data_IF_182934875413
#
_entry.id   IF_182934875413
#
_cell.length_a   1.000
_cell.length_b   1.000
_cell.length_c   1.000
_cell.angle_alpha   90.00
_cell.angle_beta   90.00
_cell.angle_gamma   90.00
#
_symmetry.space_group_name_H-M   'P 1'
#
loop_
_entity.id
_entity.type
_entity.pdbx_description
1 polymer ?
#
# COMPACT_ATOMS: atom_id res chain seq x y z
N UNK A 1 -24.57 5.92 1.42
CA UNK A 1 -23.23 5.62 0.96
C UNK A 1 -22.62 4.58 2.22
N UNK A 2 -22.37 5.34 3.11
CA UNK A 2 -21.99 4.86 4.53
C UNK A 2 -22.51 3.32 5.34
N UNK A 3 -24.20 3.20 4.50
CA UNK A 3 -24.96 2.06 5.20
C UNK A 3 -24.37 0.44 4.21
N UNK A 4 -24.08 1.60 2.53
CA UNK A 4 -23.99 0.38 1.90
C UNK A 4 -22.37 -0.01 1.67
N UNK A 5 -21.40 0.64 2.04
CA UNK A 5 -19.71 -0.01 2.19
C UNK A 5 -19.93 -0.62 3.85
N UNK A 6 -20.76 -0.56 4.92
CA UNK A 6 -20.71 -1.34 5.63
C UNK A 6 -21.52 -2.95 5.69
N UNK A 7 -22.63 -2.74 4.89
CA UNK A 7 -22.92 -3.88 4.21
C UNK A 7 -21.85 -4.87 3.47
N UNK A 8 -21.15 -3.87 2.26
CA UNK A 8 -20.03 -4.47 1.87
C UNK A 8 -18.90 -5.22 2.61
N UNK A 9 -18.79 -4.50 3.74
CA UNK A 9 -17.62 -4.86 4.13
C UNK A 9 -18.06 -6.20 5.30
N UNK A 10 -19.15 -5.84 5.94
CA UNK A 10 -19.66 -7.02 6.64
C UNK A 10 -20.02 -8.41 5.80
N UNK A 11 -20.27 -8.31 4.62
CA UNK A 11 -20.71 -9.61 3.18
C UNK A 11 -19.09 -10.02 2.71
N UNK A 12 -17.89 -9.09 2.75
CA UNK A 12 -16.71 -9.41 1.83
C UNK A 12 -16.06 -9.37 2.83
N UNK A 13 -15.67 -10.83 4.19
CA UNK A 13 -14.79 -10.75 5.09
C UNK A 13 -14.93 -10.33 5.96
N UNK A 14 -15.74 -9.40 6.24
CA UNK A 14 -16.49 -9.02 7.71
C UNK A 14 -15.74 -7.90 8.21
N UNK A 15 -14.98 -7.97 8.75
CA UNK A 15 -13.63 -6.92 9.15
C UNK A 15 -12.19 -6.85 8.60
N UNK A 16 -12.28 -7.57 7.68
CA UNK A 16 -10.69 -8.05 7.09
C UNK A 16 -9.94 -6.38 6.52
N UNK A 17 -11.30 -6.12 6.06
CA UNK A 17 -10.65 -4.82 4.85
C UNK A 17 -11.11 -3.41 5.55
N UNK A 18 -11.74 -3.43 6.70
CA UNK A 18 -12.30 -2.52 7.43
C UNK A 18 -10.78 -1.98 8.43
N UNK A 19 -11.07 -0.20 8.66
CA UNK A 19 -10.16 0.27 9.19
C UNK A 19 -8.72 0.45 8.62
N UNK A 20 -7.79 0.40 9.40
CA UNK A 20 -6.25 0.70 8.72
C UNK A 20 -5.57 0.16 7.90
N UNK A 21 -5.76 -1.40 7.97
CA UNK A 21 -5.51 -2.44 7.45
C UNK A 21 -3.93 -3.28 7.74
N UNK A 22 -3.78 -2.68 9.59
CA UNK A 22 -2.68 -3.30 9.96
C UNK A 22 -2.85 -4.79 10.25
N UNK A 23 -4.06 -5.69 10.00
CA UNK A 23 -4.02 -6.88 10.10
C UNK A 23 -3.41 -7.64 8.80
N UNK A 24 -4.07 -7.02 8.24
CA UNK A 24 -3.03 -7.40 6.56
C UNK A 24 -1.65 -7.07 6.09
N UNK A 25 -1.17 -6.31 6.84
CA UNK A 25 0.32 -6.15 7.26
C UNK A 25 0.88 -6.85 7.94
N UNK A 26 0.27 -7.18 9.05
CA UNK A 26 0.82 -8.21 9.89
C UNK A 26 1.13 -9.86 9.20
N UNK A 27 -0.41 -10.07 8.36
CA UNK A 27 -0.32 -11.34 7.68
C UNK A 27 0.62 -11.67 6.41
N UNK A 28 1.04 -10.27 6.14
CA UNK A 28 1.23 -10.24 4.78
C UNK A 28 3.08 -10.50 5.40
N UNK A 29 3.78 -9.83 6.89
CA UNK A 29 5.05 -10.74 7.03
C UNK A 29 5.05 -11.63 8.47
N UNK A 30 3.76 -12.18 8.75
CA UNK A 30 4.31 -13.00 9.94
C UNK A 30 3.88 -14.93 9.36
N UNK A 31 3.65 -14.79 7.51
CA UNK A 31 2.92 -16.16 7.48
C UNK A 31 1.63 -16.39 7.54
N UNK A 32 0.86 -15.48 7.31
CA UNK A 32 -0.67 -15.23 7.41
C UNK A 32 -0.95 -15.60 6.05
N UNK A 33 -2.54 -15.86 6.19
CA UNK A 33 -3.29 -16.46 4.84
C UNK A 33 -3.38 -14.77 4.43
N UNK A 34 -2.76 -15.07 3.29
CA UNK A 34 -3.44 -13.87 2.16
C UNK A 34 -3.85 -14.26 0.86
N UNK A 35 -5.10 -13.88 0.69
CA UNK A 35 -5.63 -14.09 -0.33
C UNK A 35 -4.95 -13.25 -1.60
N UNK A 36 -5.17 -13.75 -3.04
CA UNK A 36 -3.91 -12.55 -4.30
C UNK A 36 -4.99 -11.94 -4.62
N UNK A 37 -6.42 -11.52 -4.10
CA UNK A 37 -7.16 -10.05 -4.44
C UNK A 37 -7.23 -9.30 -3.14
N UNK A 38 -6.70 -9.70 -1.98
CA UNK A 38 -6.46 -9.20 -0.85
C UNK A 38 -6.08 -7.25 -0.95
N UNK A 39 -5.39 -6.93 -1.70
CA UNK A 39 -5.22 -5.82 -2.32
C UNK A 39 -6.30 -4.87 -2.84
N UNK A 40 -6.83 -5.77 -4.16
CA UNK A 40 -7.42 -4.84 -4.54
C UNK A 40 -9.12 -4.49 -4.03
N UNK A 41 -9.37 -5.36 -3.18
CA UNK A 41 -10.71 -5.45 -2.51
C UNK A 41 -10.20 -4.19 -1.18
N UNK A 42 -9.20 -4.27 -0.50
CA UNK A 42 -8.60 -2.93 0.33
C UNK A 42 -8.31 -1.84 -0.28
N UNK A 43 -8.40 -1.88 -1.48
CA UNK A 43 -8.09 -0.47 -2.23
C UNK A 43 -9.34 0.06 -2.61
N UNK A 44 -10.24 -0.53 -3.07
CA UNK A 44 -11.85 -0.26 -3.85
C UNK A 44 -12.46 0.19 -2.09
N UNK A 45 -12.39 -0.84 -1.20
CA UNK A 45 -13.13 0.01 -0.37
C UNK A 45 -12.26 1.19 0.56
N UNK A 46 -10.86 1.41 0.90
CA UNK A 46 -10.64 2.60 1.05
C UNK A 46 -10.95 3.50 0.27
N UNK A 47 -10.71 3.78 -1.26
CA UNK A 47 -11.26 4.70 -2.09
C UNK A 47 -13.02 4.91 -2.21
N UNK A 48 -13.79 4.11 -1.64
CA UNK A 48 -15.24 4.00 -1.79
C UNK A 48 -15.34 5.00 -0.07
N UNK A 49 -14.68 4.74 0.75
CA UNK A 49 -14.63 5.31 2.42
C UNK A 49 -14.32 6.53 2.20
N UNK A 50 -12.99 7.23 1.86
CA UNK A 50 -12.75 8.36 1.57
C UNK A 50 -13.79 9.55 0.63
N UNK A 51 -14.10 8.74 -1.04
CA UNK A 51 -14.75 8.91 -1.35
C UNK A 51 -16.06 9.77 -1.18
N UNK A 52 -16.96 9.08 0.22
CA UNK A 52 -18.18 8.91 0.95
C UNK A 52 -17.67 10.39 1.85
N UNK A 53 -16.68 10.32 1.92
CA UNK A 53 -16.03 11.77 2.74
C UNK A 53 -15.95 11.11 4.70
N UNK A 54 -15.78 10.06 4.18
CA UNK A 54 -15.30 9.51 5.78
C UNK A 54 -13.60 9.84 6.09
N UNK A 55 -13.49 10.38 7.38
CA UNK A 55 -12.11 10.98 7.77
C UNK A 55 -11.57 9.83 8.21
N UNK A 56 -10.37 10.09 7.59
CA UNK A 56 -9.42 8.90 8.15
C UNK A 56 -8.24 9.07 7.24
N UNK A 57 -6.92 8.44 7.92
CA UNK A 57 -5.72 8.53 7.10
C UNK A 57 -5.44 7.39 5.97
N UNK A 58 -5.36 7.94 4.50
CA UNK A 58 -4.91 6.74 3.64
C UNK A 58 -3.45 6.21 3.45
N UNK A 59 -2.53 6.80 4.35
CA UNK A 59 -1.33 6.15 4.38
C UNK A 59 -1.07 4.38 4.63
N UNK A 60 -2.02 4.40 5.88
CA UNK A 60 -1.92 2.99 6.56
C UNK A 60 -2.64 1.96 5.53
N UNK A 61 -3.98 2.76 4.87
CA UNK A 61 -4.62 1.69 3.77
C UNK A 61 -3.22 1.39 2.56
N UNK A 62 -2.49 2.31 2.55
CA UNK A 62 -1.85 2.21 1.07
C UNK A 62 -0.60 0.91 1.14
N UNK A 63 0.23 1.04 2.38
CA UNK A 63 0.72 0.23 3.02
C UNK A 63 0.21 -1.18 3.18
N UNK A 64 -0.81 -1.27 3.55
CA UNK A 64 -1.64 -3.11 3.42
C UNK A 64 -2.14 -2.84 2.26
N UNK A 65 -2.29 -2.17 0.98
CA UNK A 65 -2.48 -2.66 -0.19
C UNK A 65 -1.08 -2.95 -0.75
N UNK A 66 -0.26 -2.64 -0.44
CA UNK A 66 1.38 -2.82 -0.69
C UNK A 66 1.83 -4.08 -0.75
N UNK A 67 1.81 -4.23 1.20
CA UNK A 67 2.01 -5.75 1.66
C UNK A 67 1.44 -6.71 1.17
N UNK A 68 0.04 -6.45 0.75
CA UNK A 68 -0.73 -7.59 0.63
C UNK A 68 -0.39 -8.07 -1.10
N UNK A 69 -0.19 -6.94 -1.83
CA UNK A 69 -0.29 -7.55 -3.64
C UNK A 69 1.47 -7.64 -3.65
N UNK A 70 2.11 -7.29 -3.12
CA UNK A 70 3.83 -7.96 -2.87
C UNK A 70 3.77 -9.69 -1.94
N UNK A 71 2.66 -9.91 -0.84
CA UNK A 71 3.04 -10.97 -0.88
C UNK A 71 2.26 -12.22 -2.03
N UNK A 72 1.05 -11.47 -2.74
CA UNK A 72 0.35 -12.36 -3.74
C UNK A 72 1.53 -12.17 -5.08
N UNK A 73 2.43 -11.22 -5.08
CA UNK A 73 3.43 -11.52 -6.41
C UNK A 73 4.43 -12.46 -5.73
N UNK A 74 5.08 -12.47 -4.75
CA UNK A 74 5.98 -13.08 -4.36
C UNK A 74 5.64 -14.54 -4.46
N UNK A 75 4.30 -15.29 -4.32
CA UNK A 75 3.53 -16.44 -4.46
C UNK A 75 3.85 -16.78 -5.82
N UNK A 76 3.68 -15.88 -6.81
CA UNK A 76 3.68 -16.29 -8.30
C UNK A 76 5.50 -15.98 -8.79
N UNK A 77 6.52 -15.28 -7.87
CA UNK A 77 8.02 -15.55 -8.30
C UNK A 77 8.80 -16.11 -7.85
N UNK A 78 7.93 -17.27 -6.75
CA UNK A 78 8.77 -17.90 -6.17
C UNK A 78 10.19 -17.12 -4.62
N UNK A 79 9.50 -15.76 -4.81
CA UNK A 79 10.44 -14.67 -4.06
C UNK A 79 10.15 -15.20 -2.45
N UNK A 80 10.81 -14.61 -1.20
CA UNK A 80 10.72 -14.28 -0.11
C UNK A 80 9.50 -13.67 -0.11
N UNK A 81 8.56 -14.00 0.44
CA UNK A 81 7.23 -12.90 1.04
C UNK A 81 7.74 -11.93 1.26
N UNK A 82 7.84 -11.60 2.41
CA UNK A 82 8.24 -10.73 3.62
C UNK A 82 9.43 -9.46 2.60
N UNK A 83 10.34 -9.78 1.72
CA UNK A 83 10.76 -9.00 0.93
C UNK A 83 10.26 -8.21 -0.06
N UNK A 84 9.30 -9.24 -0.50
CA UNK A 84 8.59 -8.51 -1.85
C UNK A 84 7.50 -7.95 -1.31
N UNK A 85 6.55 -8.52 0.02
CA UNK A 85 5.85 -7.09 0.96
C UNK A 85 6.68 -6.06 1.28
N UNK A 86 7.67 -5.99 1.97
CA UNK A 86 8.25 -4.54 1.51
C UNK A 86 8.27 -3.86 0.93
N UNK A 87 8.80 -4.65 -0.75
CA UNK A 87 8.96 -4.10 -1.87
C UNK A 87 7.52 -2.86 -1.85
N UNK A 88 6.58 -3.71 -1.99
CA UNK A 88 5.52 -3.67 -2.41
C UNK A 88 5.16 -2.15 -1.09
N UNK A 89 5.18 -2.79 0.05
CA UNK A 89 4.37 -1.43 0.81
C UNK A 89 5.20 0.13 0.55
N UNK A 90 6.40 -0.23 0.29
CA UNK A 90 7.08 1.17 0.08
C UNK A 90 7.13 2.15 -0.88
N UNK A 91 6.92 0.62 -2.26
CA UNK A 91 6.50 1.29 -3.59
C UNK A 91 5.29 1.99 -4.11
N UNK A 92 4.12 1.12 -3.66
CA UNK A 92 2.79 1.87 -3.65
C UNK A 92 2.67 3.13 -2.57
N UNK A 93 3.29 3.34 -1.90
CA UNK A 93 3.34 4.23 -1.18
C UNK A 93 4.26 5.47 -1.47
N UNK A 94 5.37 5.44 -2.37
CA UNK A 94 5.79 6.19 -2.75
C UNK A 94 5.35 6.85 -4.33
N UNK A 95 4.59 6.12 -4.77
CA UNK A 95 4.18 5.89 -5.78
C UNK A 95 2.64 7.08 -5.78
N UNK A 96 1.50 6.18 -4.52
CA UNK A 96 0.97 6.99 -4.78
C UNK A 96 0.82 8.66 -4.11
N UNK A 97 1.62 8.62 -3.19
CA UNK A 97 2.14 10.13 -2.55
C UNK A 97 2.81 11.11 -3.58
N UNK A 98 3.46 10.58 -4.64
CA UNK A 98 4.47 11.16 -5.28
C UNK A 98 5.46 11.60 -4.93
N UNK A 99 5.79 10.99 -3.41
CA UNK A 99 7.13 11.19 -2.53
C UNK A 99 8.40 10.31 -3.06
N UNK A 100 9.47 11.13 -3.41
CA UNK A 100 10.93 10.12 -3.87
C UNK A 100 11.30 9.68 -1.93
N UNK A 101 11.70 10.80 -1.20
CA UNK A 101 13.09 10.02 -0.14
C UNK A 101 12.27 9.70 1.16
N UNK A 102 11.07 10.49 1.30
CA UNK A 102 10.32 9.92 2.51
C UNK A 102 10.35 8.17 2.49
N UNK A 103 9.66 7.42 1.51
CA UNK A 103 9.10 6.16 1.17
C UNK A 103 11.19 5.66 1.66
N UNK A 104 12.13 6.26 1.01
CA UNK A 104 13.39 5.73 1.15
C UNK A 104 13.71 5.32 2.82
N UNK A 105 13.39 6.78 3.78
CA UNK A 105 13.68 6.67 4.93
C UNK A 105 12.89 5.44 5.58
N UNK A 106 11.68 5.61 5.22
CA UNK A 106 10.59 4.20 5.59
C UNK A 106 11.50 3.08 5.47
N UNK A 107 11.81 2.63 4.39
CA UNK A 107 12.20 1.69 3.85
C UNK A 107 13.56 1.16 5.04
N UNK A 108 14.19 1.75 5.17
CA UNK A 108 15.31 2.15 6.14
C UNK A 108 14.94 1.23 7.48
N UNK A 109 14.18 2.62 8.21
CA UNK A 109 13.83 2.60 9.68
C UNK A 109 12.75 1.08 9.72
N UNK A 110 11.90 0.36 8.49
CA UNK A 110 11.30 0.31 9.17
C UNK A 110 11.56 -1.87 8.49
N UNK A 111 12.52 -1.70 7.44
CA UNK A 111 12.82 -2.84 6.98
C UNK A 111 14.15 -3.04 7.01
N UNK A 112 15.13 -2.00 7.84
CA UNK A 112 16.15 -2.00 7.90
C UNK A 112 17.51 -1.41 6.99
N UNK A 113 18.32 -0.98 7.25
CA UNK A 113 19.25 0.11 5.56
C UNK A 113 19.31 -1.20 4.92
N UNK A 114 19.73 -2.54 5.00
CA UNK A 114 20.28 -3.64 4.10
C UNK A 114 19.17 -3.84 3.32
N UNK A 115 17.88 -3.63 3.38
CA UNK A 115 16.81 -3.62 2.33
C UNK A 115 16.69 -2.91 1.43
N UNK A 116 17.42 -1.63 1.85
CA UNK A 116 17.10 -0.12 0.94
C UNK A 116 17.80 -0.55 -0.46
N UNK A 117 18.88 -1.18 -0.71
CA UNK A 117 19.93 -0.81 -1.89
C UNK A 117 18.56 -2.05 -2.98
N UNK A 118 17.62 -2.69 -2.54
CA UNK A 118 17.17 -3.83 -3.58
C UNK A 118 15.76 -3.28 -3.48
N UNK A 119 15.20 -2.76 -2.71
CA UNK A 119 13.55 -1.88 -2.71
C UNK A 119 14.21 -0.45 -3.03
N UNK A 120 14.98 -0.17 -3.55
CA UNK A 120 15.28 1.47 -4.17
C UNK A 120 15.03 1.27 -5.44
N UNK A 121 14.81 0.49 -6.55
CA UNK A 121 14.81 0.45 -7.63
C UNK A 121 13.60 0.07 -7.97
N UNK A 122 12.30 -0.91 -7.57
CA UNK A 122 11.54 -1.08 -6.99
C UNK A 122 10.81 0.19 -7.13
N UNK A 123 11.07 0.65 -5.99
CA UNK A 123 9.89 1.84 -6.06
C UNK A 123 10.29 3.24 -6.74
N UNK A 124 11.82 3.38 -7.33
CA UNK A 124 11.94 4.02 -8.22
C UNK A 124 11.06 4.10 -9.46
N UNK A 125 10.98 3.07 -9.94
CA UNK A 125 9.88 2.51 -11.04
C UNK A 125 8.94 2.92 -10.94
N UNK A 126 8.02 2.58 -9.78
CA UNK A 126 6.60 2.68 -9.75
C UNK A 126 6.64 4.53 -9.56
N UNK A 127 7.30 5.15 -9.25
CA UNK A 127 7.71 6.65 -8.71
C UNK A 127 7.63 7.48 -10.11
N UNK A 128 8.23 6.95 -10.67
CA UNK A 128 8.38 7.39 -12.22
C UNK A 128 7.23 7.37 -13.32
N UNK A 129 6.60 5.80 -13.14
CA UNK A 129 5.23 5.50 -13.61
C UNK A 129 4.27 5.89 -13.14
N UNK A 130 4.27 6.82 -12.17
CA UNK A 130 3.04 7.20 -11.44
C UNK A 130 2.34 8.45 -12.71
N UNK A 131 3.44 9.15 -13.11
CA UNK A 131 3.11 10.36 -14.00
C UNK A 131 2.63 11.50 -12.61
N UNK A 132 3.28 12.06 -12.25
CA UNK A 132 2.76 13.23 -11.60
C UNK A 132 1.82 13.40 -10.31
N UNK A 133 1.31 12.28 -10.50
CA UNK A 133 -0.40 12.31 -9.71
C UNK A 133 -0.02 12.08 -8.26
N UNK A 134 -0.23 12.89 -7.11
CA UNK A 134 -0.43 12.31 -5.68
C UNK A 134 -2.13 12.33 -5.33
N UNK A 135 -2.19 11.63 -4.26
CA UNK A 135 -3.30 11.37 -3.64
C UNK A 135 -3.29 12.87 -2.74
N UNK A 136 -2.32 13.94 -2.85
CA UNK A 136 -2.33 15.03 -2.13
C UNK A 136 -2.61 16.40 -3.22
N UNK A 137 -3.88 16.68 -3.75
CA UNK A 137 -4.33 17.38 -5.07
C UNK A 137 -3.81 18.73 -4.79
N UNK A 138 -3.24 19.17 -3.61
CA UNK A 138 -2.01 20.68 -3.42
C UNK A 138 -0.81 20.16 -3.63
N UNK A 139 -0.28 19.35 -3.96
CA UNK A 139 1.25 19.00 -4.29
C UNK A 139 2.00 19.59 -5.00
N UNK A 140 2.11 20.85 -5.15
CA UNK A 140 2.60 21.23 -6.48
C UNK A 140 3.99 21.61 -6.21
N UNK A 141 4.66 20.26 -7.35
CA UNK A 141 6.11 19.55 -7.49
C UNK A 141 6.59 21.40 -8.52
N UNK A 142 6.82 22.55 -7.73
CA UNK A 142 7.84 23.43 -8.63
C UNK A 142 9.34 23.51 -8.83
N UNK A 143 9.05 22.25 -10.02
CA UNK A 143 10.45 22.27 -10.71
C UNK A 143 10.51 23.66 -11.60
N UNK A 144 11.11 24.69 -10.64
CA UNK A 144 11.61 26.04 -11.95
C UNK A 144 13.21 25.60 -12.16
N UNK A 145 13.50 24.80 -13.30
CA UNK A 145 14.60 24.59 -14.14
C UNK A 145 15.18 26.18 -13.70
#
# INVERSE_FOLDING_TARGET
MGIVISIGLLVIHLDRYAGLGTNLISLSFNGGHINGYDWILKLIFTVLSISAGFQGGEVTPLFAIGSTLGAALAMLFGLPVEFVAAAGYVSIFSAATNSYFGPIFIAAEVFGFGSVQYILPIMTIAYVLNGNSSIYAQEVLNLEV
#
